data_IF_603033793120
#
_entry.id   IF_603033793120
#
_cell.length_a   1.000
_cell.length_b   1.000
_cell.length_c   1.000
_cell.angle_alpha   90.00
_cell.angle_beta   90.00
_cell.angle_gamma   90.00
#
_symmetry.space_group_name_H-M   'P 1'
#
loop_
_entity.id
_entity.type
_entity.pdbx_description
1 polymer ?
#
# COMPACT_ATOMS: atom_id res chain seq x y z
N UNK A 1 1.35 -7.23 -9.59
CA UNK A 1 1.95 -8.71 -9.75
C UNK A 1 2.95 -8.05 -10.51
N UNK A 2 2.62 -7.43 -12.43
CA UNK A 2 3.73 -7.02 -12.85
C UNK A 2 4.37 -5.69 -12.19
N UNK A 3 3.79 -4.78 -11.82
CA UNK A 3 4.73 -3.39 -10.68
C UNK A 3 5.48 -4.12 -9.79
N UNK A 4 5.11 -5.00 -9.07
CA UNK A 4 6.38 -5.49 -7.85
C UNK A 4 7.30 -6.32 -8.82
N UNK A 5 7.20 -6.90 -9.63
CA UNK A 5 8.02 -7.72 -10.61
C UNK A 5 9.13 -6.94 -10.61
N UNK A 6 8.58 -5.86 -11.57
CA UNK A 6 9.63 -4.90 -12.39
C UNK A 6 10.38 -4.33 -11.32
N UNK A 7 9.48 -3.66 -10.05
CA UNK A 7 10.32 -3.16 -9.20
C UNK A 7 11.20 -3.80 -8.06
N UNK A 8 10.98 -5.10 -8.28
CA UNK A 8 12.25 -6.05 -7.50
C UNK A 8 13.39 -6.35 -8.71
N UNK A 9 13.32 -6.47 -9.72
CA UNK A 9 14.45 -6.78 -11.08
C UNK A 9 15.04 -5.15 -11.01
N UNK A 10 14.38 -3.88 -10.49
CA UNK A 10 15.47 -2.50 -10.71
C UNK A 10 15.79 -2.84 -9.42
N UNK A 11 15.87 -3.67 -8.32
CA UNK A 11 15.84 -3.32 -7.24
C UNK A 11 15.51 -2.85 -5.49
N UNK A 12 14.17 -2.01 -6.23
CA UNK A 12 13.53 -1.03 -5.87
C UNK A 12 13.18 -2.11 -4.25
N UNK A 13 13.14 -1.46 -3.04
CA UNK A 13 12.49 -1.88 -1.59
C UNK A 13 11.58 -1.33 -1.21
N UNK A 14 10.79 -0.33 -1.47
CA UNK A 14 10.02 0.03 -1.57
C UNK A 14 9.12 1.22 -2.14
N UNK A 15 7.69 0.53 -2.42
CA UNK A 15 6.79 1.04 -3.24
C UNK A 15 5.59 2.02 -2.23
N UNK A 16 5.25 3.30 -3.10
CA UNK A 16 4.01 3.64 -2.71
C UNK A 16 3.09 3.89 -3.66
N UNK A 17 2.03 4.17 -2.72
CA UNK A 17 0.68 4.09 -4.05
C UNK A 17 -0.89 4.62 -3.08
N UNK A 18 -1.47 4.81 -3.89
CA UNK A 18 -3.09 5.50 -3.76
C UNK A 18 -4.22 4.50 -3.30
N UNK A 19 -4.86 4.52 -2.62
CA UNK A 19 -6.26 3.69 -3.02
C UNK A 19 -7.51 4.20 -2.33
N UNK A 20 -8.54 4.10 -3.10
CA UNK A 20 -10.30 4.78 -2.59
C UNK A 20 -10.63 3.29 -1.93
N UNK A 21 -11.30 2.86 -2.85
CA UNK A 21 -12.00 1.73 -1.76
C UNK A 21 -11.15 0.45 -1.59
N UNK A 22 -9.98 0.66 -1.67
CA UNK A 22 -8.95 -0.40 -1.00
C UNK A 22 -8.63 -2.11 -1.94
N UNK A 23 -9.42 -2.02 -3.13
CA UNK A 23 -9.37 -3.07 -4.22
C UNK A 23 -7.54 -3.09 -4.87
N UNK A 24 -7.38 -1.73 -5.21
CA UNK A 24 -6.11 -1.71 -5.77
C UNK A 24 -5.06 -1.81 -5.01
N UNK A 25 -5.17 -0.98 -3.60
CA UNK A 25 -4.34 -1.26 -2.88
C UNK A 25 -4.01 -2.86 -1.99
N UNK A 26 -4.99 -3.75 -1.67
CA UNK A 26 -4.69 -4.84 -1.50
C UNK A 26 -4.35 -6.23 -2.15
N UNK A 27 -4.26 -5.45 -3.95
CA UNK A 27 -3.73 -6.03 -4.63
C UNK A 27 -2.20 -5.69 -5.00
N UNK A 28 -1.97 -4.67 -4.58
CA UNK A 28 -0.56 -4.43 -4.48
C UNK A 28 0.05 -4.76 -3.30
N UNK A 29 -0.68 -4.98 -2.29
CA UNK A 29 0.06 -5.82 -0.73
C UNK A 29 0.19 -6.79 -0.98
N UNK A 30 -0.52 -7.63 -1.61
CA UNK A 30 -0.54 -9.18 -1.75
C UNK A 30 0.57 -9.17 -2.63
N UNK A 31 0.80 -8.92 -4.05
CA UNK A 31 2.31 -8.56 -4.91
C UNK A 31 3.40 -8.31 -4.21
N UNK A 32 3.34 -7.41 -3.39
CA UNK A 32 4.28 -6.65 -2.41
C UNK A 32 4.99 -7.84 -1.78
N UNK A 33 4.11 -9.02 -0.48
CA UNK A 33 4.65 -9.33 0.15
C UNK A 33 4.76 -10.64 -0.92
N UNK A 34 4.63 -10.89 -2.11
CA UNK A 34 5.22 -12.20 -2.49
C UNK A 34 6.69 -11.84 -3.06
N UNK A 35 6.86 -10.63 -3.64
CA UNK A 35 8.10 -9.92 -4.08
C UNK A 35 9.25 -9.46 -2.63
N UNK A 36 8.44 -9.32 -1.47
CA UNK A 36 9.23 -8.55 -0.25
C UNK A 36 9.66 -7.43 -0.24
N UNK A 37 8.78 -6.87 -0.93
CA UNK A 37 8.74 -5.19 -1.24
C UNK A 37 8.16 -4.64 -0.45
N UNK A 38 8.58 -3.62 0.62
CA UNK A 38 7.88 -3.04 1.38
C UNK A 38 6.53 -2.24 0.48
N UNK A 39 5.71 -1.89 0.96
CA UNK A 39 4.62 -1.02 0.75
C UNK A 39 4.10 -0.03 1.77
N UNK A 40 4.15 1.21 1.05
CA UNK A 40 3.02 2.08 1.51
C UNK A 40 1.91 2.66 1.15
N UNK A 41 0.26 1.97 1.51
CA UNK A 41 -0.79 2.70 0.65
C UNK A 41 -1.46 4.31 1.63
N UNK A 42 -1.23 5.04 0.78
CA UNK A 42 -2.69 6.20 1.04
C UNK A 42 -3.47 6.44 0.51
N UNK A 43 -4.71 5.70 1.70
CA UNK A 43 -5.98 5.20 1.47
C UNK A 43 -6.85 6.67 1.98
N UNK A 44 -8.09 6.53 0.58
CA UNK A 44 -8.86 8.06 1.26
C UNK A 44 -9.61 7.89 2.63
N UNK A 45 -9.09 8.86 3.19
CA UNK A 45 -9.82 9.10 5.06
C UNK A 45 -11.18 8.19 5.20
N UNK A 46 -12.18 8.69 3.81
CA UNK A 46 -13.45 8.61 4.42
C UNK A 46 -13.80 6.67 4.26
N UNK A 47 -12.85 6.11 3.28
CA UNK A 47 -13.20 4.97 2.71
C UNK A 47 -12.02 3.79 3.83
N UNK A 48 -10.52 4.79 4.69
CA UNK A 48 -9.92 3.91 5.19
C UNK A 48 -10.58 4.16 6.77
N UNK A 49 -11.86 4.60 7.07
CA UNK A 49 -12.83 4.65 8.36
C UNK A 49 -13.67 4.01 7.93
N UNK A 50 -14.64 4.14 6.88
CA UNK A 50 -15.54 3.36 6.80
C UNK A 50 -15.59 1.59 5.99
N UNK A 51 -14.15 1.62 5.49
CA UNK A 51 -13.72 0.30 5.03
C UNK A 51 -12.49 -0.76 5.85
N UNK A 52 -13.01 -0.53 7.06
CA UNK A 52 -11.43 -1.21 7.80
C UNK A 52 -10.91 -2.58 7.89
N UNK A 53 -11.82 -3.41 7.01
CA UNK A 53 -11.55 -5.05 6.42
C UNK A 53 -10.69 -4.81 5.66
N UNK A 54 -10.87 -3.52 4.54
CA UNK A 54 -9.92 -3.22 3.04
C UNK A 54 -8.19 -2.91 3.71
N UNK A 55 -8.34 -2.28 4.76
CA UNK A 55 -7.11 -1.88 5.16
C UNK A 55 -6.51 -2.87 6.12
N UNK A 56 -7.12 -4.10 6.99
CA UNK A 56 -7.07 -4.94 7.72
C UNK A 56 -6.16 -5.84 6.63
N UNK A 57 -7.35 -6.24 5.22
CA UNK A 57 -6.15 -7.33 4.28
C UNK A 57 -5.23 -6.79 4.19
N UNK A 58 -4.69 -5.38 3.87
CA UNK A 58 -3.72 -4.62 3.00
C UNK A 58 -2.83 -5.11 4.25
N UNK A 59 -2.81 -4.32 5.75
CA UNK A 59 -2.01 -5.11 6.88
C UNK A 59 -1.27 -6.22 6.84
N UNK A 60 -2.25 -7.11 6.51
CA UNK A 60 -2.11 -8.49 6.81
C UNK A 60 -0.88 -9.12 5.71
N UNK A 61 -1.09 -8.63 4.55
CA UNK A 61 -0.32 -8.68 3.71
C UNK A 61 1.27 -7.89 3.95
N UNK A 62 1.41 -6.91 5.27
CA UNK A 62 2.29 -6.16 5.37
C UNK A 62 2.66 -4.67 5.11
N UNK A 63 1.82 -4.47 4.33
CA UNK A 63 1.52 -3.39 3.53
C UNK A 63 1.50 -1.99 5.09
N UNK A 64 1.93 -0.93 5.15
CA UNK A 64 1.32 -0.20 5.88
C UNK A 64 0.35 0.99 5.05
N UNK A 65 -0.39 1.44 6.08
CA UNK A 65 -1.88 2.07 5.40
C UNK A 65 -1.97 3.45 6.41
N UNK A 66 -2.36 4.47 5.56
CA UNK A 66 -2.15 5.67 5.62
C UNK A 66 -3.97 6.45 5.27
N UNK A 67 -4.22 6.80 6.44
CA UNK A 67 -4.86 7.53 5.58
C UNK A 67 -5.11 9.33 4.95
N UNK A 68 -5.49 8.98 3.71
CA UNK A 68 -5.22 10.29 3.17
C UNK A 68 -6.47 11.66 2.94
N UNK A 69 -6.40 12.65 2.99
CA UNK A 69 -5.15 13.62 3.50
C UNK A 69 -3.97 13.29 4.48
N UNK A 70 -2.64 12.84 4.38
CA UNK A 70 -1.74 12.65 5.42
C UNK A 70 -1.21 13.64 5.73
N UNK A 71 -0.66 14.04 6.88
CA UNK A 71 0.22 15.11 7.30
C UNK A 71 2.19 14.58 7.67
N UNK A 72 2.35 14.17 6.26
CA UNK A 72 3.11 13.56 7.02
C UNK A 72 4.72 14.41 6.32
N UNK A 73 5.11 15.58 7.25
CA UNK A 73 6.92 16.19 6.80
C UNK A 73 7.90 15.05 6.62
N UNK A 74 7.63 15.16 4.84
CA UNK A 74 8.88 14.61 4.94
C UNK A 74 10.18 15.17 4.81
N UNK A 75 11.03 14.72 6.00
CA UNK A 75 12.19 14.95 6.14
C UNK A 75 13.39 13.80 5.35
N UNK A 76 13.51 14.65 4.06
CA UNK A 76 14.42 14.04 2.98
C UNK A 76 15.47 14.09 2.84
#
# INVERSE_FOLDING_TARGET
MAQAFYNKEEGTKKITTETGAGQWGSSLAFACSIFKIELDVYMVKVSFEQKPYRKMIMQTFGANCYASPFNRKSNR
#
